data_IF_435579990407
#
_entry.id   IF_435579990407
#
_cell.length_a   1.000
_cell.length_b   1.000
_cell.length_c   1.000
_cell.angle_alpha   90.00
_cell.angle_beta   90.00
_cell.angle_gamma   90.00
#
_symmetry.space_group_name_H-M   'P 1'
#
loop_
_entity.id
_entity.type
_entity.pdbx_description
1 polymer ?
#
# COMPACT_ATOMS: atom_id res chain seq x y z
N UNK A 1 -58.63 -37.36 -13.49
CA UNK A 1 -58.93 -35.86 -13.25
C UNK A 1 -58.02 -34.88 -12.28
N UNK A 2 -56.63 -35.68 -12.88
CA UNK A 2 -55.43 -34.90 -13.49
C UNK A 2 -55.19 -33.54 -13.05
N UNK A 3 -53.82 -33.84 -12.68
CA UNK A 3 -52.64 -32.92 -12.41
C UNK A 3 -52.02 -32.09 -13.75
N UNK A 4 -52.35 -30.96 -12.90
CA UNK A 4 -51.94 -30.04 -14.63
C UNK A 4 -50.59 -29.16 -13.85
N UNK A 5 -49.25 -29.63 -14.17
CA UNK A 5 -48.15 -29.08 -13.54
C UNK A 5 -48.16 -28.43 -14.81
N UNK A 6 -47.80 -26.65 -14.97
CA UNK A 6 -47.23 -26.16 -16.02
C UNK A 6 -45.61 -26.22 -15.20
N UNK A 7 -44.98 -26.88 -17.00
CA UNK A 7 -43.45 -26.19 -16.35
C UNK A 7 -43.13 -25.02 -17.89
N UNK A 8 -42.50 -24.32 -16.85
CA UNK A 8 -41.79 -22.84 -17.51
C UNK A 8 -40.60 -23.88 -18.35
N UNK A 9 -40.32 -23.95 -19.63
CA UNK A 9 -38.82 -24.02 -20.02
C UNK A 9 -38.67 -22.53 -20.07
N UNK A 10 -37.29 -22.36 -19.66
CA UNK A 10 -36.37 -21.26 -19.36
C UNK A 10 -35.52 -21.34 -20.88
N UNK A 11 -36.03 -20.41 -21.37
CA UNK A 11 -35.32 -19.94 -22.77
C UNK A 11 -33.77 -19.86 -22.46
N UNK A 12 -32.88 -20.75 -22.56
CA UNK A 12 -31.10 -20.08 -22.48
C UNK A 12 -31.26 -19.32 -23.92
N UNK A 13 -30.56 -18.23 -23.50
CA UNK A 13 -29.88 -17.55 -24.78
C UNK A 13 -28.40 -18.01 -25.27
N UNK A 14 -27.76 -18.38 -26.04
CA UNK A 14 -26.95 -18.85 -27.06
C UNK A 14 -25.31 -18.48 -26.79
N UNK A 15 -25.36 -17.81 -25.53
CA UNK A 15 -24.32 -17.26 -24.78
C UNK A 15 -23.97 -17.90 -23.11
N UNK A 16 -25.09 -18.06 -22.77
CA UNK A 16 -25.13 -18.54 -21.30
C UNK A 16 -25.05 -17.51 -20.42
N UNK A 17 -25.28 -16.13 -21.03
CA UNK A 17 -25.50 -15.18 -20.18
C UNK A 17 -26.99 -14.81 -19.66
N UNK A 18 -27.53 -14.92 -18.36
CA UNK A 18 -28.61 -14.38 -18.18
C UNK A 18 -29.21 -12.84 -18.52
N UNK A 19 -30.38 -13.00 -19.30
CA UNK A 19 -31.05 -12.37 -19.94
C UNK A 19 -30.93 -10.88 -19.33
N UNK A 20 -31.25 -10.08 -17.99
CA UNK A 20 -31.11 -9.48 -17.64
C UNK A 20 -29.71 -8.35 -17.37
N UNK A 21 -28.59 -9.40 -17.51
CA UNK A 21 -26.66 -8.99 -18.05
C UNK A 21 -26.61 -8.60 -18.98
N UNK A 22 -27.37 -9.36 -19.74
CA UNK A 22 -27.56 -9.56 -21.46
C UNK A 22 -27.61 -7.57 -21.54
N UNK A 23 -29.14 -7.17 -21.32
CA UNK A 23 -29.65 -6.22 -21.84
C UNK A 23 -29.38 -4.83 -21.30
N UNK A 24 -28.32 -5.05 -19.54
CA UNK A 24 -27.58 -3.90 -19.14
C UNK A 24 -26.47 -3.60 -20.19
N UNK A 25 -26.03 -4.62 -20.46
CA UNK A 25 -24.22 -4.78 -21.64
C UNK A 25 -24.68 -3.75 -22.93
N UNK A 26 -25.69 -4.19 -23.54
CA UNK A 26 -26.32 -3.51 -24.78
C UNK A 26 -26.79 -2.20 -24.52
N UNK A 27 -27.54 -1.81 -23.35
CA UNK A 27 -27.76 -0.70 -23.00
C UNK A 27 -26.53 0.03 -22.18
N UNK A 28 -25.46 0.13 -22.26
CA UNK A 28 -24.14 0.19 -22.04
C UNK A 28 -23.53 1.02 -23.23
N UNK A 29 -23.36 -0.27 -23.89
CA UNK A 29 -22.86 0.10 -25.41
C UNK A 29 -23.05 0.81 -25.94
N UNK A 30 -25.07 1.05 -26.20
CA UNK A 30 -26.15 1.88 -26.97
C UNK A 30 -25.57 3.14 -26.14
N UNK A 31 -24.89 3.70 -25.38
CA UNK A 31 -25.13 5.05 -24.38
C UNK A 31 -23.65 5.52 -24.94
N UNK A 32 -22.60 4.16 -25.41
CA UNK A 32 -21.35 4.98 -25.35
C UNK A 32 -21.50 5.14 -27.21
N UNK A 33 -22.13 4.59 -27.64
CA UNK A 33 -22.57 5.19 -29.41
C UNK A 33 -23.51 5.92 -29.66
N UNK A 34 -24.52 6.42 -28.79
CA UNK A 34 -25.26 7.70 -28.94
C UNK A 34 -24.98 9.08 -28.72
N UNK A 35 -23.87 9.26 -28.72
CA UNK A 35 -23.51 11.01 -28.52
C UNK A 35 -23.10 11.18 -29.84
N UNK A 36 -23.14 11.42 -30.93
CA UNK A 36 -23.00 11.63 -32.19
C UNK A 36 -23.62 11.59 -33.24
N UNK A 37 -24.49 12.17 -32.96
CA UNK A 37 -25.37 12.22 -33.83
C UNK A 37 -26.48 13.79 -34.08
N UNK A 38 -25.77 15.02 -33.67
CA UNK A 38 -26.71 16.18 -33.86
C UNK A 38 -25.24 17.30 -34.20
N UNK A 39 -24.31 17.10 -35.02
CA UNK A 39 -23.93 18.37 -35.69
C UNK A 39 -23.55 17.77 -37.42
N UNK A 40 -24.41 18.04 -37.84
CA UNK A 40 -24.79 17.89 -39.34
C UNK A 40 -25.08 19.43 -39.97
N UNK A 41 -24.75 20.79 -39.76
CA UNK A 41 -25.01 21.64 -40.76
C UNK A 41 -24.53 22.51 -40.50
N UNK A 42 -22.60 22.18 -41.00
CA UNK A 42 -21.62 23.29 -41.99
C UNK A 42 -21.49 23.23 -43.10
N UNK A 43 -21.86 24.70 -43.95
CA UNK A 43 -20.56 24.68 -45.46
C UNK A 43 -19.43 24.03 -45.32
N UNK A 44 -19.44 23.87 -46.54
CA UNK A 44 -17.65 23.11 -46.36
C UNK A 44 -17.06 24.37 -46.74
N UNK A 45 -15.84 24.39 -45.90
CA UNK A 45 -15.11 25.51 -45.58
C UNK A 45 -13.62 24.91 -46.31
N UNK A 46 -13.32 25.63 -47.17
CA UNK A 46 -12.12 24.89 -48.47
C UNK A 46 -10.99 24.86 -47.69
N UNK A 47 -10.00 23.69 -48.46
CA UNK A 47 -8.89 23.25 -47.74
C UNK A 47 -7.89 24.43 -47.20
N UNK A 48 -7.77 25.03 -46.47
CA UNK A 48 -6.83 25.62 -46.01
C UNK A 48 -5.86 24.63 -45.54
N UNK A 49 -4.55 24.74 -45.95
CA UNK A 49 -3.74 24.19 -45.58
C UNK A 49 -2.94 24.88 -44.38
N UNK A 50 -3.58 24.54 -43.06
CA UNK A 50 -2.89 25.35 -42.49
C UNK A 50 -1.74 24.40 -41.87
N UNK A 51 -0.88 24.71 -41.87
CA UNK A 51 0.63 24.58 -41.15
C UNK A 51 0.61 23.86 -39.65
N UNK A 52 0.41 22.65 -39.06
CA UNK A 52 0.36 22.19 -37.98
C UNK A 52 1.24 23.08 -37.13
N UNK A 53 0.34 23.70 -36.51
CA UNK A 53 1.34 25.33 -35.23
C UNK A 53 2.64 24.90 -34.94
N UNK A 54 3.42 25.17 -35.45
CA UNK A 54 4.78 25.08 -34.60
C UNK A 54 4.84 25.65 -33.28
N UNK A 55 4.84 24.65 -32.44
CA UNK A 55 5.02 25.28 -30.78
C UNK A 55 5.94 26.65 -31.32
N UNK A 56 5.30 27.75 -30.87
CA UNK A 56 5.86 29.44 -30.61
C UNK A 56 6.42 29.67 -29.23
N UNK A 57 6.30 29.17 -28.30
CA UNK A 57 6.28 29.51 -26.63
C UNK A 57 7.79 29.33 -26.60
N UNK A 58 8.73 30.71 -26.13
CA UNK A 58 10.27 30.61 -26.11
C UNK A 58 10.57 29.58 -24.98
N UNK A 59 11.61 29.06 -25.29
CA UNK A 59 11.56 27.74 -24.72
C UNK A 59 12.22 28.43 -22.84
N UNK A 60 13.04 29.62 -23.26
CA UNK A 60 13.23 29.90 -21.96
C UNK A 60 12.28 30.28 -21.11
N UNK A 61 11.48 31.48 -21.41
CA UNK A 61 10.44 31.93 -20.76
C UNK A 61 10.04 30.41 -20.00
N UNK A 62 9.47 29.01 -21.07
CA UNK A 62 8.75 28.52 -20.24
C UNK A 62 9.46 27.51 -19.48
N UNK A 63 10.81 27.66 -19.55
CA UNK A 63 11.95 27.15 -18.25
C UNK A 63 11.48 27.94 -17.51
N UNK A 64 11.88 29.31 -17.37
CA UNK A 64 11.51 30.06 -16.60
C UNK A 64 10.34 30.11 -15.63
N UNK A 65 9.09 29.54 -16.30
CA UNK A 65 7.89 29.84 -15.93
C UNK A 65 7.92 29.00 -14.61
N UNK A 66 8.08 27.28 -15.36
CA UNK A 66 7.93 26.39 -14.86
C UNK A 66 9.11 26.02 -13.78
N UNK A 67 10.94 26.62 -13.95
CA UNK A 67 11.40 26.32 -12.79
C UNK A 67 11.02 27.53 -11.65
N UNK A 68 10.11 28.31 -11.89
CA UNK A 68 9.07 29.49 -10.71
C UNK A 68 8.28 28.37 -10.09
N UNK A 69 7.24 28.16 -10.84
CA UNK A 69 6.05 27.30 -10.33
C UNK A 69 6.66 26.43 -9.39
N UNK A 70 7.58 25.42 -9.71
CA UNK A 70 8.08 24.70 -8.91
C UNK A 70 8.99 24.77 -7.89
N UNK A 71 9.41 26.39 -7.67
CA UNK A 71 10.19 26.51 -6.64
C UNK A 71 9.43 27.06 -5.71
N UNK A 72 8.27 27.69 -5.74
CA UNK A 72 7.41 28.25 -5.22
C UNK A 72 6.00 27.24 -4.56
N UNK A 73 6.11 26.00 -5.29
CA UNK A 73 5.50 24.65 -4.84
C UNK A 73 5.96 24.35 -4.04
N UNK A 74 7.42 23.43 -3.82
CA UNK A 74 8.46 23.16 -2.74
C UNK A 74 8.34 24.55 -1.71
N UNK A 75 8.06 25.21 -2.22
CA UNK A 75 8.45 26.82 -0.75
C UNK A 75 7.16 26.58 0.36
N UNK A 76 6.09 26.27 -1.09
CA UNK A 76 4.79 26.39 -0.14
C UNK A 76 4.56 25.13 0.67
N UNK A 77 5.25 24.18 0.53
CA UNK A 77 5.61 22.50 1.15
C UNK A 77 6.52 22.83 2.31
N UNK A 78 6.92 24.30 2.71
CA UNK A 78 8.25 24.36 3.57
C UNK A 78 9.87 24.06 3.29
N UNK A 79 10.51 23.32 1.77
CA UNK A 79 11.10 23.44 1.53
C UNK A 79 12.30 25.12 1.67
N UNK A 80 12.98 24.61 2.64
CA UNK A 80 13.76 26.49 2.81
C UNK A 80 15.11 26.18 1.53
N UNK A 81 15.71 26.99 1.14
CA UNK A 81 17.15 27.06 0.32
C UNK A 81 17.06 26.37 -0.67
N UNK A 82 15.78 25.62 -1.47
CA UNK A 82 15.25 25.23 -2.77
C UNK A 82 15.37 25.75 -3.40
N UNK A 83 16.32 25.77 -4.96
CA UNK A 83 15.50 26.68 -6.16
C UNK A 83 15.57 25.83 -7.11
N UNK A 84 14.26 25.74 -8.07
CA UNK A 84 14.57 25.01 -9.61
C UNK A 84 15.07 26.03 -10.77
N UNK A 85 15.86 25.28 -11.11
CA UNK A 85 16.16 25.55 -12.56
C UNK A 85 16.12 24.93 -13.76
N UNK A 86 15.51 26.06 -14.45
CA UNK A 86 15.11 25.33 -15.82
C UNK A 86 16.53 25.15 -16.74
N UNK A 87 17.14 24.09 -17.46
CA UNK A 87 18.14 23.81 -17.92
C UNK A 87 17.82 23.13 -19.61
N UNK A 88 16.97 22.81 -20.05
CA UNK A 88 16.56 22.86 -21.47
C UNK A 88 15.07 22.34 -21.50
N UNK A 89 14.63 22.54 -22.49
CA UNK A 89 13.16 22.56 -23.40
C UNK A 89 13.26 21.16 -25.09
N UNK A 90 12.88 20.24 -24.29
CA UNK A 90 12.49 19.57 -26.05
C UNK A 90 11.00 19.06 -26.14
N UNK A 91 10.16 19.06 -27.36
CA UNK A 91 9.27 18.31 -27.86
C UNK A 91 9.34 16.75 -27.57
N UNK A 92 8.40 16.02 -26.57
CA UNK A 92 8.13 14.57 -26.68
C UNK A 92 6.54 14.46 -26.21
N UNK A 93 6.58 13.20 -26.74
CA UNK A 93 5.00 12.75 -26.93
C UNK A 93 4.04 13.62 -26.91
N UNK A 94 4.19 14.80 -27.68
CA UNK A 94 3.20 16.18 -28.06
C UNK A 94 3.16 17.13 -26.62
N UNK A 95 3.76 17.25 -25.93
CA UNK A 95 3.88 18.32 -24.83
C UNK A 95 5.90 18.56 -25.07
N UNK A 96 5.59 19.72 -24.30
CA UNK A 96 7.25 20.04 -24.30
C UNK A 96 7.49 19.60 -22.99
N UNK A 97 8.75 18.47 -22.95
CA UNK A 97 9.42 18.24 -21.54
C UNK A 97 10.77 19.51 -21.23
N UNK A 98 10.37 19.53 -20.35
CA UNK A 98 11.49 20.69 -19.47
C UNK A 98 12.11 19.83 -18.41
N UNK A 99 13.57 20.01 -18.55
CA UNK A 99 14.63 19.33 -17.67
C UNK A 99 15.11 20.27 -16.72
N UNK A 100 14.95 19.77 -15.45
CA UNK A 100 14.92 21.12 -14.70
C UNK A 100 16.09 20.59 -14.00
N UNK A 101 16.86 21.35 -13.02
CA UNK A 101 17.81 21.00 -11.66
C UNK A 101 17.34 21.46 -10.31
N UNK A 102 17.37 21.10 -9.49
CA UNK A 102 16.49 21.44 -8.64
C UNK A 102 18.01 21.64 -7.16
N UNK A 103 18.25 22.86 -7.03
CA UNK A 103 19.49 23.12 -5.92
C UNK A 103 19.39 23.45 -4.75
N UNK A 104 19.68 22.87 -3.64
CA UNK A 104 19.77 23.31 -2.32
C UNK A 104 21.24 23.79 -1.81
N UNK A 105 21.44 24.87 -1.14
CA UNK A 105 22.42 25.41 -0.73
C UNK A 105 23.73 25.42 -1.81
N UNK A 106 23.26 25.75 -3.14
CA UNK A 106 24.08 26.08 -4.29
C UNK A 106 24.41 25.05 -5.06
N UNK A 107 24.00 23.83 -4.51
CA UNK A 107 24.73 22.52 -5.26
C UNK A 107 23.45 21.71 -5.98
N UNK A 108 23.01 21.60 -7.08
CA UNK A 108 22.19 20.64 -7.74
C UNK A 108 22.17 19.00 -7.28
N UNK A 109 20.78 18.99 -6.17
CA UNK A 109 20.61 17.40 -5.07
C UNK A 109 19.78 16.78 -6.23
N UNK A 110 18.58 17.75 -7.51
CA UNK A 110 18.01 16.38 -7.96
C UNK A 110 18.20 16.75 -9.40
N UNK A 111 18.04 15.96 -10.53
CA UNK A 111 17.92 16.51 -12.00
C UNK A 111 15.92 15.69 -12.11
N UNK A 112 15.39 16.04 -12.92
CA UNK A 112 13.83 16.12 -13.49
C UNK A 112 13.13 16.47 -14.58
N UNK A 113 12.20 15.73 -15.64
CA UNK A 113 11.79 16.17 -15.91
C UNK A 113 10.48 16.29 -15.24
N UNK A 114 10.09 17.41 -16.42
CA UNK A 114 8.45 17.71 -16.28
C UNK A 114 7.69 18.24 -17.41
N UNK A 115 6.43 17.87 -17.68
CA UNK A 115 6.21 17.88 -18.69
C UNK A 115 5.00 19.27 -19.05
N UNK A 116 4.89 20.01 -20.35
CA UNK A 116 3.58 21.07 -19.89
C UNK A 116 3.10 21.03 -21.43
N UNK A 117 2.03 21.08 -21.37
CA UNK A 117 1.35 20.67 -22.55
C UNK A 117 1.25 21.88 -23.62
N UNK A 118 1.00 21.73 -24.99
CA UNK A 118 1.90 22.36 -25.70
C UNK A 118 1.29 23.62 -26.27
N UNK A 119 -0.02 24.81 -25.31
CA UNK A 119 -0.31 25.66 -25.02
C UNK A 119 0.16 26.14 -23.73
N UNK A 120 1.29 26.20 -23.21
CA UNK A 120 1.82 26.12 -22.08
C UNK A 120 1.22 26.47 -20.80
N UNK A 121 -0.16 26.01 -20.61
CA UNK A 121 -0.90 26.27 -19.36
C UNK A 121 -1.08 25.48 -18.41
N UNK A 122 -0.44 23.91 -18.72
CA UNK A 122 -0.97 23.00 -18.08
C UNK A 122 0.28 22.15 -17.78
N UNK A 123 1.15 21.79 -16.06
CA UNK A 123 2.22 21.11 -15.97
C UNK A 123 1.80 19.81 -15.47
N UNK A 124 2.93 18.65 -15.64
CA UNK A 124 2.18 17.93 -15.29
C UNK A 124 3.42 17.43 -15.00
N UNK A 125 3.45 16.69 -13.43
CA UNK A 125 4.64 16.40 -12.20
C UNK A 125 4.77 14.89 -12.32
N UNK A 126 5.71 13.76 -12.56
CA UNK A 126 5.29 12.82 -12.66
C UNK A 126 6.15 12.00 -13.74
N UNK A 127 5.98 10.50 -13.57
CA UNK A 127 6.71 9.25 -14.63
C UNK A 127 5.67 9.19 -15.88
N UNK A 128 6.28 9.30 -16.83
CA UNK A 128 5.56 8.75 -18.23
C UNK A 128 5.47 7.54 -18.44
N UNK A 129 4.61 6.84 -18.43
CA UNK A 129 3.74 5.28 -18.30
C UNK A 129 3.98 5.23 -19.88
N UNK A 130 4.93 4.30 -20.53
CA UNK A 130 4.80 4.34 -21.88
C UNK A 130 3.46 3.02 -21.90
N UNK A 131 2.28 2.98 -22.50
CA UNK A 131 1.56 2.17 -23.05
C UNK A 131 2.12 1.50 -24.09
N UNK A 132 2.79 1.24 -24.87
CA UNK A 132 3.59 0.77 -25.75
C UNK A 132 4.76 -0.34 -24.98
N UNK A 133 5.08 0.25 -24.16
CA UNK A 133 5.55 -1.06 -22.94
C UNK A 133 4.47 -1.75 -22.84
N UNK A 134 4.77 -3.14 -22.60
CA UNK A 134 3.80 -4.12 -21.38
C UNK A 134 3.70 -3.82 -20.02
N UNK A 135 2.83 -3.08 -19.35
CA UNK A 135 3.28 -3.04 -18.15
C UNK A 135 3.98 -4.13 -17.17
N UNK A 136 4.97 -3.62 -16.80
CA UNK A 136 6.13 -4.48 -16.05
C UNK A 136 5.57 -5.39 -15.17
N UNK A 137 4.94 -6.53 -15.52
CA UNK A 137 4.43 -7.59 -14.60
C UNK A 137 5.72 -7.75 -13.97
N UNK A 138 5.38 -7.55 -12.35
CA UNK A 138 6.61 -8.46 -11.24
C UNK A 138 6.58 -9.77 -11.72
N UNK A 139 8.20 -9.28 -12.08
CA UNK A 139 8.70 -10.93 -13.14
C UNK A 139 8.59 -11.85 -11.48
N UNK A 140 7.92 -12.89 -11.86
CA UNK A 140 7.94 -13.91 -10.95
C UNK A 140 9.20 -13.92 -10.33
N UNK A 141 8.91 -13.56 -9.01
CA UNK A 141 10.24 -14.07 -7.78
C UNK A 141 10.48 -15.60 -8.38
N UNK A 142 11.34 -16.22 -8.48
CA UNK A 142 11.09 -17.52 -8.62
C UNK A 142 11.06 -18.27 -7.26
N UNK A 143 9.96 -19.07 -7.16
CA UNK A 143 9.16 -19.27 -6.03
C UNK A 143 10.16 -20.29 -5.63
N UNK A 144 10.59 -19.58 -4.83
CA UNK A 144 11.95 -20.56 -4.18
C UNK A 144 10.95 -21.13 -2.59
N UNK A 145 11.15 -22.59 -3.02
CA UNK A 145 9.91 -23.49 -2.28
C UNK A 145 10.56 -23.02 -0.70
N UNK A 146 9.11 -22.79 0.36
CA UNK A 146 9.38 -22.55 1.75
C UNK A 146 9.94 -23.63 2.04
N UNK A 147 11.49 -23.84 2.93
CA UNK A 147 12.13 -24.44 3.58
C UNK A 147 11.48 -25.35 4.59
N UNK A 148 11.16 -26.72 4.61
CA UNK A 148 10.34 -27.21 5.38
C UNK A 148 10.97 -27.60 7.19
N UNK A 149 10.01 -26.92 7.95
CA UNK A 149 10.45 -27.11 9.34
C UNK A 149 9.60 -27.77 10.15
N UNK A 150 10.11 -28.30 11.87
CA UNK A 150 9.21 -28.70 12.22
C UNK A 150 8.20 -27.63 12.96
N UNK A 151 8.52 -26.69 13.77
CA UNK A 151 8.02 -25.43 13.51
C UNK A 151 8.69 -24.57 12.32
N UNK A 152 7.12 -24.09 11.86
CA UNK A 152 7.80 -23.03 10.42
C UNK A 152 7.57 -21.94 11.38
N UNK A 153 8.43 -20.72 11.55
CA UNK A 153 8.92 -19.34 11.89
C UNK A 153 8.08 -18.36 11.11
N UNK A 154 8.00 -17.30 10.97
CA UNK A 154 7.74 -16.17 9.78
C UNK A 154 7.81 -14.70 10.91
N UNK A 155 8.53 -13.46 9.68
CA UNK A 155 8.60 -12.66 10.29
C UNK A 155 7.70 -11.90 9.58
N UNK A 156 6.80 -10.90 10.47
CA UNK A 156 5.32 -9.82 9.91
C UNK A 156 6.35 -8.44 9.51
N UNK A 157 6.86 -8.16 9.16
CA UNK A 157 7.19 -6.79 8.55
C UNK A 157 5.87 -5.57 8.34
N UNK A 158 5.22 -5.04 9.05
CA UNK A 158 4.16 -4.43 9.44
C UNK A 158 4.59 -2.85 9.94
N UNK A 159 3.55 -1.94 9.32
CA UNK A 159 3.26 -0.43 9.93
C UNK A 159 2.05 -0.32 10.51
N UNK A 160 1.57 -0.34 11.89
CA UNK A 160 0.66 -0.36 12.76
C UNK A 160 -0.37 0.21 12.12
N UNK A 161 -0.50 1.06 11.00
CA UNK A 161 -1.46 2.55 10.34
C UNK A 161 -1.38 2.23 9.23
N UNK A 162 -0.55 1.53 8.63
CA UNK A 162 -0.53 1.08 7.21
C UNK A 162 -1.86 -0.23 6.42
N UNK A 163 -2.68 0.44 5.87
CA UNK A 163 -4.06 -0.51 5.48
C UNK A 163 -3.63 -1.82 5.11
N UNK A 164 -2.71 -1.97 4.48
CA UNK A 164 -2.25 -3.12 3.81
C UNK A 164 -1.55 -4.24 4.58
N UNK A 165 -0.93 -3.38 5.69
CA UNK A 165 -0.33 -4.21 7.08
C UNK A 165 -1.57 -4.55 7.77
N UNK A 166 -2.58 -3.84 8.05
CA UNK A 166 -3.58 -4.04 9.18
C UNK A 166 -4.16 -5.38 8.40
N UNK A 167 -4.15 -5.25 7.09
CA UNK A 167 -4.71 -6.49 6.02
C UNK A 167 -3.84 -7.79 6.33
N UNK A 168 -2.87 -8.09 6.32
CA UNK A 168 -2.04 -8.99 7.00
C UNK A 168 -2.32 -9.51 7.95
N UNK A 169 -2.27 -8.26 9.03
CA UNK A 169 -2.60 -9.10 10.55
C UNK A 169 -3.55 -9.71 10.73
N UNK A 170 -5.06 -9.38 10.03
CA UNK A 170 -6.38 -9.46 10.36
C UNK A 170 -5.84 -10.88 9.58
N UNK A 171 -5.61 -11.50 8.71
CA UNK A 171 -5.63 -12.33 7.65
C UNK A 171 -4.32 -13.51 8.45
N UNK A 172 -3.01 -12.96 8.84
CA UNK A 172 -2.43 -13.93 9.78
C UNK A 172 -3.08 -14.32 11.18
N UNK A 173 -3.44 -13.32 11.69
CA UNK A 173 -3.97 -13.79 13.04
C UNK A 173 -4.72 -15.27 13.44
N UNK A 174 -5.97 -15.14 12.24
CA UNK A 174 -6.92 -16.55 12.23
C UNK A 174 -5.68 -17.98 12.24
N UNK A 175 -4.82 -17.27 11.03
CA UNK A 175 -4.04 -18.99 10.74
C UNK A 175 -2.82 -18.73 12.49
N UNK A 176 -2.58 -18.07 13.04
CA UNK A 176 -1.93 -18.00 13.97
C UNK A 176 -2.80 -18.73 15.07
N UNK A 177 -4.02 -18.34 15.36
CA UNK A 177 -4.64 -18.55 16.45
C UNK A 177 -5.04 -20.12 16.19
N UNK A 178 -5.59 -20.83 14.64
CA UNK A 178 -5.89 -22.30 14.63
C UNK A 178 -4.38 -23.05 14.26
N UNK A 179 -3.28 -22.50 14.70
CA UNK A 179 -1.70 -23.11 14.49
C UNK A 179 -0.98 -23.27 15.45
N UNK A 180 -1.63 -22.33 16.49
CA UNK A 180 -1.20 -22.10 18.35
C UNK A 180 0.49 -22.35 17.94
N UNK A 181 1.25 -22.86 19.25
CA UNK A 181 2.22 -23.03 19.05
C UNK A 181 2.72 -23.85 18.07
N UNK A 182 2.22 -24.66 17.21
CA UNK A 182 2.68 -24.97 16.22
C UNK A 182 3.55 -24.16 14.99
N UNK A 183 3.37 -23.25 15.04
CA UNK A 183 4.23 -22.10 14.15
C UNK A 183 4.53 -20.42 15.14
N UNK A 184 5.30 -20.05 14.93
CA UNK A 184 5.22 -18.65 15.65
C UNK A 184 5.59 -17.87 14.68
N UNK A 185 4.57 -16.28 14.69
CA UNK A 185 4.70 -15.23 13.53
C UNK A 185 5.10 -14.29 14.75
N UNK A 186 6.44 -13.69 14.07
CA UNK A 186 6.86 -12.69 15.25
C UNK A 186 6.65 -11.14 14.37
N UNK A 187 6.11 -10.17 15.31
CA UNK A 187 6.08 -8.82 14.18
C UNK A 187 7.11 -8.44 14.37
N UNK A 188 7.51 -7.26 13.44
CA UNK A 188 8.49 -6.29 13.10
C UNK A 188 7.82 -5.35 12.57
N UNK A 189 8.40 -4.12 12.99
CA UNK A 189 8.16 -2.74 12.33
C UNK A 189 8.99 -1.78 11.41
N UNK A 190 8.12 -1.92 9.89
CA UNK A 190 8.95 -0.91 8.86
C UNK A 190 9.28 0.46 9.88
N UNK A 191 10.81 0.65 9.96
CA UNK A 191 10.97 1.85 10.49
C UNK A 191 11.60 2.87 9.28
N UNK A 192 11.30 4.30 9.29
CA UNK A 192 12.24 5.03 8.26
C UNK A 192 12.81 5.70 8.69
N UNK A 193 14.20 5.85 8.35
CA UNK A 193 15.23 6.77 8.16
C UNK A 193 14.62 8.33 8.06
N UNK A 194 15.09 9.18 9.19
CA UNK A 194 14.71 10.92 9.25
C UNK A 194 15.26 11.99 7.93
N UNK A 195 16.05 11.18 7.26
CA UNK A 195 16.41 11.62 5.92
C UNK A 195 15.70 11.50 4.58
N UNK A 196 14.81 10.59 5.04
CA UNK A 196 13.48 10.74 3.94
C UNK A 196 12.75 11.47 4.30
N UNK A 197 12.19 12.40 5.63
CA UNK A 197 11.48 13.11 6.32
C UNK A 197 11.96 14.64 5.89
N UNK A 198 13.52 14.90 5.62
CA UNK A 198 14.36 16.24 6.02
C UNK A 198 13.24 17.79 5.84
N UNK A 199 13.17 18.28 6.87
CA UNK A 199 12.31 19.02 7.06
C UNK A 199 10.69 19.53 7.48
N UNK A 200 10.28 17.81 7.79
CA UNK A 200 9.09 17.24 8.23
C UNK A 200 9.68 16.49 9.67
N UNK A 201 10.45 16.46 10.08
CA UNK A 201 10.68 15.27 11.05
C UNK A 201 9.72 15.13 12.24
N UNK A 202 9.47 16.80 12.74
CA UNK A 202 8.21 16.20 13.93
C UNK A 202 6.88 16.11 13.55
N UNK A 203 6.55 15.68 11.85
CA UNK A 203 5.54 15.21 11.84
C UNK A 203 5.50 13.73 11.69
N UNK A 204 6.60 12.84 11.46
CA UNK A 204 7.18 12.03 11.24
C UNK A 204 7.87 11.02 12.16
N UNK A 205 8.81 11.67 12.99
CA UNK A 205 9.81 11.18 13.60
C UNK A 205 9.43 11.03 15.26
N UNK A 206 9.56 10.18 15.54
CA UNK A 206 9.88 10.10 16.79
C UNK A 206 10.65 11.39 17.80
N UNK A 207 10.86 12.05 18.33
CA UNK A 207 11.98 13.04 19.32
C UNK A 207 12.80 12.91 19.47
N UNK A 208 13.95 13.61 19.40
CA UNK A 208 15.30 13.24 19.42
C UNK A 208 16.18 12.01 18.83
N UNK A 209 15.53 11.58 17.91
CA UNK A 209 15.58 10.03 17.50
C UNK A 209 15.82 10.32 15.99
N UNK A 210 15.86 9.03 14.87
CA UNK A 210 15.67 8.94 13.87
C UNK A 210 15.11 8.45 13.14
N UNK A 211 14.25 7.73 13.85
CA UNK A 211 13.40 6.94 13.78
C UNK A 211 11.71 7.44 13.25
N UNK A 212 11.48 6.96 11.87
CA UNK A 212 9.68 7.98 11.50
C UNK A 212 9.36 6.38 10.76
N UNK A 213 7.55 6.65 11.13
CA UNK A 213 7.23 5.84 10.36
C UNK A 213 6.60 6.67 9.05
N UNK A 214 5.53 6.17 7.62
CA UNK A 214 5.13 6.80 7.13
C UNK A 214 3.89 7.68 7.32
N UNK A 215 3.28 6.91 8.22
CA UNK A 215 1.69 7.67 8.54
C UNK A 215 1.94 9.12 9.81
N UNK A 216 3.11 9.30 10.18
CA UNK A 216 3.19 9.84 10.99
C UNK A 216 4.10 9.31 12.47
N UNK A 217 4.15 10.40 13.23
CA UNK A 217 5.12 9.72 14.51
C UNK A 217 4.29 9.38 15.39
N UNK A 218 2.69 9.22 15.12
CA UNK A 218 1.82 8.34 16.25
C UNK A 218 2.09 7.18 15.53
N UNK A 219 1.97 6.58 14.45
CA UNK A 219 2.19 5.29 14.25
C UNK A 219 3.70 4.93 14.51
N UNK A 220 4.45 5.46 14.61
CA UNK A 220 5.97 5.08 14.94
C UNK A 220 5.87 4.77 16.66
N UNK A 221 4.90 5.86 17.28
CA UNK A 221 4.68 5.31 18.46
C UNK A 221 4.32 4.15 18.71
N UNK A 222 2.93 3.84 18.04
CA UNK A 222 2.38 2.78 18.08
C UNK A 222 3.26 1.83 17.81
N UNK A 223 3.60 1.59 16.81
CA UNK A 223 5.23 0.22 16.69
C UNK A 223 5.97 -0.10 18.01
N UNK A 224 6.47 0.59 18.47
CA UNK A 224 7.24 0.98 19.78
C UNK A 224 6.03 0.22 20.63
N UNK A 225 5.05 0.58 20.84
CA UNK A 225 4.17 0.29 22.15
C UNK A 225 3.98 -1.14 21.83
N UNK A 226 3.85 -1.87 20.29
CA UNK A 226 3.03 -3.04 19.59
C UNK A 226 4.48 -4.04 20.08
N UNK A 227 5.78 -2.93 19.70
CA UNK A 227 7.14 -4.05 20.31
C UNK A 227 7.61 -4.31 21.88
N UNK A 228 6.57 -3.40 22.30
CA UNK A 228 6.68 -3.84 24.06
C UNK A 228 5.65 -4.98 24.58
N UNK A 229 4.69 -4.30 23.65
CA UNK A 229 3.61 -5.66 23.72
C UNK A 229 4.42 -7.19 23.76
N UNK A 230 4.44 -7.28 22.23
CA UNK A 230 5.56 -8.59 21.63
C UNK A 230 6.00 -9.11 23.11
N UNK A 231 7.35 -8.32 23.01
CA UNK A 231 8.22 -8.59 24.50
C UNK A 231 8.03 -8.85 25.35
N UNK A 232 6.97 -8.15 25.91
CA UNK A 232 6.85 -8.35 27.35
C UNK A 232 5.55 -8.85 27.78
N UNK A 233 4.37 -9.36 26.85
CA UNK A 233 3.10 -9.65 26.79
C UNK A 233 2.74 -10.26 25.75
N UNK A 234 3.08 -11.21 25.26
CA UNK A 234 3.22 -11.69 23.90
C UNK A 234 1.76 -12.51 23.57
N UNK A 235 1.63 -12.97 24.75
CA UNK A 235 0.05 -13.74 24.11
C UNK A 235 -1.18 -12.89 24.28
N UNK A 236 -0.87 -11.77 24.44
CA UNK A 236 -1.71 -10.19 24.29
C UNK A 236 -2.18 -9.55 23.02
N UNK A 237 -0.38 -9.98 22.30
CA UNK A 237 -0.14 -8.83 21.66
C UNK A 237 -1.64 -9.35 19.97
N UNK A 238 -1.89 -10.26 19.64
CA UNK A 238 -2.73 -10.61 18.84
C UNK A 238 -4.25 -9.75 18.67
N UNK A 239 -4.37 -9.50 20.40
CA UNK A 239 -5.56 -9.54 20.66
C UNK A 239 -5.86 -8.17 20.71
N UNK A 240 -4.89 -7.71 20.87
CA UNK A 240 -4.36 -6.01 21.09
C UNK A 240 -4.12 -5.54 19.56
N UNK A 241 -3.80 -5.89 18.93
CA UNK A 241 -3.49 -5.30 17.68
C UNK A 241 -5.23 -5.83 16.59
N UNK A 242 -5.95 -6.25 16.65
CA UNK A 242 -6.92 -6.76 16.34
C UNK A 242 -8.30 -5.77 16.95
N UNK A 243 -7.89 -5.58 18.28
CA UNK A 243 -8.75 -4.09 18.24
C UNK A 243 -8.13 -2.78 18.13
N UNK A 244 -6.86 -2.53 18.48
CA UNK A 244 -6.53 -1.26 17.36
C UNK A 244 -6.99 -1.41 16.09
N UNK A 245 -6.82 -2.03 14.78
CA UNK A 245 -6.97 -1.96 13.59
C UNK A 245 -8.90 -2.00 13.64
N UNK A 246 -9.41 -2.62 14.24
CA UNK A 246 -11.13 -1.76 14.42
C UNK A 246 -11.56 -0.83 14.72
N UNK A 247 -10.61 -0.27 15.95
CA UNK A 247 -11.34 0.65 16.74
C UNK A 247 -10.51 1.71 16.63
N UNK A 248 -9.53 2.22 16.30
CA UNK A 248 -8.73 2.87 16.23
C UNK A 248 -8.37 3.82 15.09
N UNK A 249 -7.76 4.78 15.06
CA UNK A 249 -6.83 5.95 13.71
C UNK A 249 -5.41 6.12 14.24
N UNK A 250 -4.85 6.28 13.25
CA UNK A 250 -3.71 7.30 13.72
C UNK A 250 -3.81 8.58 14.47
N UNK A 251 -4.89 8.90 14.16
CA UNK A 251 -4.93 10.33 14.65
C UNK A 251 -5.49 10.29 16.33
N UNK A 252 -6.10 9.52 16.97
CA UNK A 252 -6.41 8.98 17.93
C UNK A 252 -5.73 8.36 18.91
N UNK A 253 -4.87 7.51 18.07
CA UNK A 253 -3.97 6.45 18.47
C UNK A 253 -3.39 6.57 20.07
N UNK A 254 -3.19 7.76 20.36
CA UNK A 254 -1.83 8.50 21.54
C UNK A 254 -3.45 8.33 22.75
N UNK A 255 -4.31 8.01 22.15
CA UNK A 255 -5.00 7.99 23.67
C UNK A 255 -5.90 6.56 23.62
N UNK A 256 -6.37 6.27 22.17
CA UNK A 256 -7.07 4.89 21.95
C UNK A 256 -6.29 4.26 22.28
N UNK A 257 -5.02 3.60 22.26
CA UNK A 257 -4.11 2.69 22.61
C UNK A 257 -4.41 1.85 24.17
N UNK A 258 -4.57 2.64 25.14
CA UNK A 258 -5.33 2.42 26.38
C UNK A 258 -6.05 1.75 26.60
N UNK A 259 -7.25 1.95 25.74
CA UNK A 259 -8.43 1.69 25.65
C UNK A 259 -8.04 0.14 24.73
N UNK A 260 -7.90 -0.24 23.80
CA UNK A 260 -7.32 -1.16 23.45
C UNK A 260 -6.35 -2.09 24.60
N UNK A 261 -5.61 -1.71 25.62
CA UNK A 261 -5.04 -2.20 26.45
C UNK A 261 -5.76 -2.27 27.13
N UNK A 262 -6.84 -1.60 27.73
CA UNK A 262 -7.66 -2.10 29.26
C UNK A 262 -8.70 -3.18 28.31
N UNK A 263 -9.18 -2.90 27.21
CA UNK A 263 -9.85 -3.63 26.53
C UNK A 263 -9.55 -5.60 26.58
N UNK A 264 -8.30 -5.46 26.12
CA UNK A 264 -7.77 -6.80 25.84
C UNK A 264 -6.70 -7.19 27.28
N UNK A 265 -6.63 -6.83 27.79
CA UNK A 265 -5.86 -7.42 29.27
C UNK A 265 -4.68 -6.83 29.04
N UNK A 266 -4.30 -5.81 28.20
CA UNK A 266 -2.76 -5.37 28.38
C UNK A 266 -2.71 -4.58 29.63
N UNK A 267 -1.52 -5.09 30.23
CA UNK A 267 -0.44 -4.03 31.14
C UNK A 267 -0.14 -2.34 30.50
N UNK A 268 -0.90 -1.33 30.30
CA UNK A 268 -0.35 -0.06 29.91
C UNK A 268 0.33 0.26 30.62
N UNK A 269 0.58 0.15 31.79
CA UNK A 269 1.44 0.71 32.89
C UNK A 269 3.28 0.56 32.73
N UNK A 270 3.03 -0.86 32.44
CA UNK A 270 4.38 -1.79 31.95
C UNK A 270 4.61 -1.38 30.21
N UNK A 271 4.06 -1.34 29.46
CA UNK A 271 4.09 -1.03 28.16
C UNK A 271 4.59 0.48 28.32
N UNK A 272 3.80 1.67 29.10
CA UNK A 272 4.75 2.89 29.26
C UNK A 272 5.90 2.61 29.88
N UNK A 273 6.33 1.66 30.85
CA UNK A 273 7.83 2.07 30.69
C UNK A 273 8.46 1.30 30.04
N UNK A 274 8.39 0.24 29.62
CA UNK A 274 9.24 0.07 27.96
C UNK A 274 9.29 0.71 27.35
N UNK A 275 8.50 1.57 26.67
CA UNK A 275 8.24 2.32 26.10
C UNK A 275 9.24 3.33 25.79
N UNK A 276 9.23 4.03 27.12
CA UNK A 276 10.11 5.29 27.74
C UNK A 276 11.82 4.51 27.74
N UNK A 277 11.92 3.05 28.10
CA UNK A 277 13.08 2.57 28.70
C UNK A 277 13.96 2.01 27.91
N UNK A 278 13.03 1.23 26.55
CA UNK A 278 13.48 0.37 25.33
C UNK A 278 12.78 0.55 24.35
N UNK A 279 12.31 1.28 24.27
CA UNK A 279 11.08 1.56 22.94
C UNK A 279 11.97 2.22 21.62
N UNK A 280 12.88 3.32 22.08
CA UNK A 280 13.84 3.57 20.70
C UNK A 280 14.59 2.52 20.61
N UNK A 281 14.99 1.43 21.20
CA UNK A 281 16.25 0.47 21.09
C UNK A 281 15.28 -0.35 20.09
N UNK A 282 14.09 -0.70 20.54
CA UNK A 282 13.22 -2.17 19.84
C UNK A 282 13.23 -1.69 18.50
N UNK A 283 13.31 -0.04 18.29
CA UNK A 283 12.70 0.03 16.99
C UNK A 283 13.80 0.68 15.96
N UNK A 284 14.97 0.85 16.55
CA UNK A 284 16.22 0.81 15.90
C UNK A 284 16.79 -0.96 15.48
N UNK A 285 16.08 -1.68 16.45
CA UNK A 285 16.70 -3.21 16.25
C UNK A 285 15.67 -3.36 14.71
N UNK A 286 14.82 -3.17 15.16
CA UNK A 286 13.74 -3.61 13.80
C UNK A 286 14.59 -2.67 12.50
N UNK A 287 14.11 -1.07 12.32
CA UNK A 287 15.42 -0.33 11.34
C UNK A 287 16.17 -1.09 10.75
N UNK A 288 17.60 -1.97 11.64
CA UNK A 288 18.85 -2.51 11.37
C UNK A 288 17.95 -3.81 10.44
N UNK A 289 16.77 -4.51 11.24
CA UNK A 289 16.76 -5.86 10.93
C UNK A 289 15.61 -5.44 9.47
N UNK A 290 15.00 -4.22 8.95
CA UNK A 290 14.54 -4.09 7.48
C UNK A 290 15.28 -3.93 6.88
N UNK A 291 16.65 -3.07 7.41
CA UNK A 291 18.29 -3.32 6.29
C UNK A 291 18.63 -4.61 5.69
N UNK A 292 18.58 -5.39 6.74
CA UNK A 292 19.61 -6.69 6.84
C UNK A 292 18.74 -7.09 5.09
N UNK A 293 17.14 -7.62 6.20
CA UNK A 293 16.51 -8.03 4.97
C UNK A 293 15.69 -7.73 4.20
N UNK A 294 16.18 -6.39 3.36
CA UNK A 294 15.58 -5.51 2.29
C UNK A 294 14.27 -5.14 2.13
N UNK A 295 14.07 -5.59 3.87
CA UNK A 295 12.34 -4.87 3.97
C UNK A 295 12.61 -2.89 3.35
N UNK A 296 11.65 -2.80 2.74
CA UNK A 296 10.94 -1.12 2.21
C UNK A 296 10.05 -0.85 2.74
N UNK A 297 9.46 -1.69 2.72
CA UNK A 297 7.61 -1.29 3.31
C UNK A 297 6.49 -2.79 3.36
N UNK A 298 5.30 -2.01 4.08
CA UNK A 298 4.40 -2.39 4.76
C UNK A 298 3.48 -2.92 3.72
N UNK A 299 2.72 -4.38 4.20
CA UNK A 299 3.52 -5.95 4.56
C UNK A 299 4.63 -6.30 3.79
N UNK A 300 5.49 -6.62 4.49
CA UNK A 300 6.38 -7.75 3.93
C UNK A 300 6.78 -9.29 4.76
N UNK A 301 6.33 -10.45 4.77
CA UNK A 301 6.49 -11.60 5.50
C UNK A 301 7.36 -12.52 4.18
N UNK A 302 8.41 -12.37 5.83
CA UNK A 302 9.33 -14.30 5.40
C UNK A 302 8.42 -15.62 6.43
N UNK A 303 8.75 -16.59 5.62
CA UNK A 303 8.30 -17.88 6.30
C UNK A 303 9.89 -18.61 6.33
N UNK A 304 10.20 -19.21 7.17
CA UNK A 304 11.61 -19.96 7.45
C UNK A 304 12.51 -19.29 6.24
N UNK A 305 12.41 -17.69 6.89
CA UNK A 305 13.50 -16.90 6.11
C UNK A 305 13.52 -16.85 4.40
N UNK A 306 11.89 -17.37 3.87
CA UNK A 306 11.67 -16.92 2.60
C UNK A 306 10.68 -15.43 2.12
N UNK A 307 10.66 -14.80 1.30
CA UNK A 307 9.63 -13.96 0.94
C UNK A 307 8.52 -14.41 0.64
N UNK A 308 6.96 -14.25 1.43
CA UNK A 308 6.17 -14.71 0.93
C UNK A 308 5.25 -13.75 0.13
N UNK A 309 4.89 -14.40 -0.95
CA UNK A 309 3.99 -13.64 -2.10
C UNK A 309 2.51 -14.02 -2.50
N UNK A 310 2.29 -15.30 -1.72
CA UNK A 310 0.50 -15.46 -1.80
C UNK A 310 -0.29 -14.27 -1.68
N UNK A 311 -1.16 -15.00 -1.61
CA UNK A 311 -2.79 -13.71 -0.85
C UNK A 311 -2.67 -13.57 0.20
N UNK A 312 -3.46 -12.87 0.46
CA UNK A 312 -3.45 -11.97 2.43
C UNK A 312 -4.92 -12.37 2.72
N UNK A 313 -5.45 -13.20 2.26
CA UNK A 313 -6.66 -14.18 3.25
C UNK A 313 -5.80 -15.05 4.45
N UNK A 314 -6.50 -15.47 5.33
CA UNK A 314 -6.78 -15.82 6.36
C UNK A 314 -5.92 -17.56 5.56
N UNK A 315 -6.95 -18.14 4.81
CA UNK A 315 -6.87 -19.11 4.57
C UNK A 315 -5.11 -19.34 3.16
N UNK A 316 -4.75 -18.33 2.91
CA UNK A 316 -3.71 -17.94 2.11
C UNK A 316 -2.40 -18.40 2.81
N UNK A 317 -2.60 -17.49 4.34
CA UNK A 317 -1.65 -17.75 5.39
C UNK A 317 -1.46 -18.88 5.58
N UNK A 318 -2.90 -19.67 6.43
CA UNK A 318 -2.71 -20.81 6.52
C UNK A 318 -2.12 -21.85 5.77
N UNK A 319 -1.97 -21.87 4.48
CA UNK A 319 -1.64 -22.90 3.59
C UNK A 319 -0.40 -22.64 3.57
N UNK A 320 0.04 -21.26 3.27
CA UNK A 320 1.45 -21.28 3.59
C UNK A 320 2.54 -21.78 4.31
N UNK A 321 1.91 -21.35 5.83
CA UNK A 321 2.51 -22.23 7.37
C UNK A 321 2.00 -23.22 6.77
N UNK A 322 0.88 -24.21 6.35
CA UNK A 322 1.04 -25.85 6.06
C UNK A 322 1.99 -26.40 5.36
N UNK A 323 2.13 -26.11 4.30
CA UNK A 323 3.30 -26.11 3.37
C UNK A 323 4.32 -26.27 3.99
N UNK A 324 5.02 -25.33 4.85
CA UNK A 324 6.12 -24.93 5.39
C UNK A 324 6.59 -26.22 6.56
N UNK A 325 5.67 -26.99 6.83
CA UNK A 325 5.36 -28.33 7.71
C UNK A 325 6.32 -29.45 7.32
N UNK A 326 7.04 -29.93 7.95
CA UNK A 326 7.76 -31.39 7.46
C UNK A 326 6.92 -32.77 7.84
N UNK A 327 5.97 -32.29 9.09
CA UNK A 327 4.77 -32.81 9.53
C UNK A 327 3.90 -31.54 9.64
N UNK A 328 2.73 -32.29 9.08
CA UNK A 328 1.66 -31.09 8.88
C UNK A 328 0.73 -31.22 10.61
N UNK A 329 0.64 -30.32 11.44
CA UNK A 329 -0.56 -30.68 12.45
C UNK A 329 -1.99 -30.97 12.20
N UNK A 330 -3.11 -31.26 12.77
CA UNK A 330 -4.39 -31.67 11.46
C UNK A 330 -4.94 -30.58 12.11
N UNK A 331 -4.50 -28.93 12.42
CA UNK A 331 -5.43 -27.90 11.89
C UNK A 331 -4.98 -27.50 10.46
N UNK A 332 -4.35 -27.98 9.82
CA UNK A 332 -4.36 -28.01 8.38
C UNK A 332 -4.53 -28.49 7.30
N UNK A 333 -5.48 -29.82 8.12
CA UNK A 333 -6.78 -30.18 7.55
C UNK A 333 -8.22 -29.76 7.55
N UNK A 334 -8.28 -28.14 8.10
CA UNK A 334 -9.52 -27.61 8.55
C UNK A 334 -9.52 -26.30 8.06
N UNK A 335 -10.89 -26.30 7.16
CA UNK A 335 -11.10 -24.79 7.52
C UNK A 335 -10.62 -23.79 8.80
N UNK A 336 -10.11 -22.19 8.58
CA UNK A 336 -10.55 -22.00 9.49
C UNK A 336 -11.89 -21.55 10.20
N UNK A 337 -12.78 -21.76 9.78
CA UNK A 337 -14.20 -21.30 10.00
C UNK A 337 -14.65 -22.79 10.75
N UNK A 338 -14.23 -23.99 10.52
CA UNK A 338 -14.00 -25.12 11.58
C UNK A 338 -13.61 -25.20 12.36
N UNK A 339 -11.78 -24.63 12.39
CA UNK A 339 -10.82 -24.50 13.65
C UNK A 339 -11.51 -23.54 14.59
N UNK A 340 -11.88 -22.27 14.51
CA UNK A 340 -12.68 -21.50 15.09
C UNK A 340 -13.93 -21.93 16.12
N UNK A 341 -14.92 -22.50 15.05
CA UNK A 341 -16.25 -23.27 16.20
C UNK A 341 -15.36 -24.20 17.21
N UNK A 342 -14.04 -25.09 16.60
CA UNK A 342 -13.75 -26.35 17.58
C UNK A 342 -12.97 -25.71 18.58
N UNK A 343 -12.01 -24.65 18.17
CA UNK A 343 -11.58 -24.05 19.37
C UNK A 343 -12.51 -23.43 21.16
N UNK A 344 -13.80 -22.80 20.40
CA UNK A 344 -14.74 -22.29 21.80
C UNK A 344 -15.40 -24.15 22.08
N UNK A 345 -15.17 -25.07 21.15
CA UNK A 345 -16.41 -26.30 22.12
C UNK A 345 -15.11 -26.65 22.42
N UNK A 346 -14.53 -26.37 24.25
CA UNK A 346 -13.96 -27.49 24.82
C UNK A 346 -13.34 -26.88 26.41
N UNK A 347 -15.08 -26.69 27.15
CA UNK A 347 -14.36 -26.68 27.67
C UNK A 347 -15.84 -27.36 29.42
N UNK A 348 -16.31 -28.68 29.15
CA UNK A 348 -17.16 -29.10 30.27
C UNK A 348 -16.01 -29.86 31.36
#
# INVERSE_FOLDING_TARGET
MDEHHEHHAEKQSPLGIPLPVLLTVVALLCLVIGFFASSLMRPPTQPSGGATPTPSIDALQLQSKVATYLTDMLASQGAQGVVVQGTSTSVENGMYAVNVSIIQDGQVVQKATTYVSLDGKNLFIGQILDLTTPFPKPTPVPTVAIPKTAKPEAQMFVMSFCPYGQQAEVGVGPAQEALGDSITVEPHFVIYGKDYYAGAEEQYCIANTSLCSLHGVNEANEDGRQACIWKYQQPKWWKYVAYVNENCTVDDIETCWKTAANATGVNATAVEQCFAEEGVALLEADAALNGEMEVTGSPTLFINGVIYSGGRAAEDFKDAFCSAFTKQPAACNMTLSEAQEAASGSCG
#
